data_IF_923759746795
#
_entry.id   IF_923759746795
#
_cell.length_a   1.000
_cell.length_b   1.000
_cell.length_c   1.000
_cell.angle_alpha   90.00
_cell.angle_beta   90.00
_cell.angle_gamma   90.00
#
_symmetry.space_group_name_H-M   'P 1'
#
loop_
_entity.id
_entity.type
_entity.pdbx_description
1 polymer ?
#
# COMPACT_ATOMS: atom_id res chain seq x y z
N UNK A 1 -82.74 22.91 10.74
CA UNK A 1 -81.92 22.94 9.15
C UNK A 1 -80.35 23.19 10.18
N UNK A 2 -79.22 22.57 9.64
CA UNK A 2 -77.87 22.89 9.78
C UNK A 2 -77.15 21.28 9.87
N UNK A 3 -76.44 21.27 9.03
CA UNK A 3 -75.58 19.80 8.18
C UNK A 3 -74.49 18.98 8.47
N UNK A 4 -74.49 18.38 8.25
CA UNK A 4 -73.32 17.02 7.62
C UNK A 4 -72.03 16.75 8.82
N UNK A 5 -71.65 15.85 9.22
CA UNK A 5 -71.07 15.12 9.77
C UNK A 5 -69.79 14.99 8.52
N UNK A 6 -68.35 15.37 8.54
CA UNK A 6 -67.43 15.10 7.33
C UNK A 6 -65.81 14.79 8.81
N UNK A 7 -65.55 13.69 8.54
CA UNK A 7 -64.33 13.18 8.58
C UNK A 7 -62.64 13.81 9.22
N UNK A 8 -62.62 13.42 10.17
CA UNK A 8 -61.25 13.94 10.94
C UNK A 8 -60.22 13.10 9.77
N UNK A 9 -59.39 14.14 9.24
CA UNK A 9 -58.06 13.44 8.55
C UNK A 9 -56.72 13.71 9.31
N UNK A 10 -56.21 13.18 9.40
CA UNK A 10 -54.67 13.17 10.20
C UNK A 10 -53.94 14.23 9.26
N UNK A 11 -53.29 15.04 9.99
CA UNK A 11 -52.07 15.58 9.70
C UNK A 11 -50.80 15.40 9.86
N UNK A 12 -50.19 14.69 8.76
CA UNK A 12 -48.36 14.55 8.58
C UNK A 12 -47.74 15.53 8.61
N UNK A 13 -46.74 15.63 9.62
CA UNK A 13 -45.40 16.70 9.63
C UNK A 13 -44.66 17.05 8.01
N UNK A 14 -44.33 18.21 7.88
CA UNK A 14 -43.90 18.83 6.52
C UNK A 14 -42.36 18.43 6.26
N UNK A 15 -41.96 17.90 5.05
CA UNK A 15 -40.80 17.66 4.80
C UNK A 15 -39.85 18.41 4.81
N UNK A 16 -39.00 18.46 5.92
CA UNK A 16 -37.41 19.07 6.42
C UNK A 16 -35.95 18.53 5.46
N UNK A 17 -36.33 17.29 4.66
CA UNK A 17 -35.26 16.46 3.85
C UNK A 17 -34.90 17.14 2.71
N UNK A 18 -35.37 18.68 1.90
CA UNK A 18 -35.71 18.63 0.59
C UNK A 18 -34.29 19.75 0.64
N UNK A 19 -33.84 20.61 1.69
CA UNK A 19 -32.57 21.10 1.69
C UNK A 19 -31.37 20.59 2.12
N UNK A 20 -31.06 19.49 2.18
CA UNK A 20 -29.72 18.71 2.42
C UNK A 20 -29.44 18.30 0.78
N UNK A 21 -30.53 17.59 0.57
CA UNK A 21 -30.40 17.16 -0.93
C UNK A 21 -29.95 18.13 -1.69
N UNK A 22 -30.50 19.13 -1.52
CA UNK A 22 -29.89 20.47 -2.90
C UNK A 22 -28.48 21.04 -2.46
N UNK A 23 -27.99 20.68 -1.19
CA UNK A 23 -26.68 20.90 -0.94
C UNK A 23 -25.19 19.71 -1.20
N UNK A 24 -26.34 18.73 -1.10
CA UNK A 24 -25.66 17.32 -1.44
C UNK A 24 -25.32 17.48 -3.12
N UNK A 25 -26.54 17.60 -3.72
CA UNK A 25 -26.03 18.24 -5.20
C UNK A 25 -25.72 18.88 -6.28
N UNK A 26 -25.50 20.29 -5.25
CA UNK A 26 -24.59 21.38 -5.64
C UNK A 26 -23.52 21.63 -5.98
N UNK A 27 -22.59 19.85 -4.73
CA UNK A 27 -21.21 20.28 -4.67
C UNK A 27 -21.01 19.06 -6.13
N UNK A 28 -21.59 18.47 -6.90
CA UNK A 28 -21.27 17.95 -8.00
C UNK A 28 -21.37 18.50 -8.88
N UNK A 29 -20.92 19.61 -9.08
CA UNK A 29 -20.36 20.24 -10.73
C UNK A 29 -19.08 20.46 -10.21
N UNK A 30 -18.06 19.61 -9.18
CA UNK A 30 -16.64 20.07 -9.00
C UNK A 30 -15.68 19.33 -10.19
N UNK A 31 -15.31 20.03 -11.26
CA UNK A 31 -14.13 19.37 -11.88
C UNK A 31 -13.60 18.68 -11.47
N UNK A 32 -12.83 17.40 -11.83
CA UNK A 32 -11.95 16.40 -11.38
C UNK A 32 -11.18 17.35 -11.52
N UNK A 33 -9.57 17.97 -10.38
CA UNK A 33 -8.85 18.07 -9.94
C UNK A 33 -7.73 18.21 -10.89
N UNK A 34 -7.74 18.54 -12.22
CA UNK A 34 -6.85 18.21 -13.28
C UNK A 34 -5.60 18.54 -12.63
N UNK A 35 -4.92 16.73 -12.90
CA UNK A 35 -3.29 16.68 -12.49
C UNK A 35 -2.72 17.52 -13.14
N UNK A 36 -1.87 18.37 -12.91
CA UNK A 36 -0.87 18.87 -13.41
C UNK A 36 0.31 17.73 -14.46
N UNK A 37 0.81 18.06 -15.43
CA UNK A 37 1.15 17.08 -16.79
C UNK A 37 2.77 17.98 -16.87
N UNK A 38 3.85 17.43 -16.27
CA UNK A 38 4.49 18.29 -16.67
C UNK A 38 5.73 16.80 -17.73
N UNK A 39 5.88 17.63 -18.98
CA UNK A 39 6.49 17.03 -19.47
C UNK A 39 7.94 17.47 -19.82
N UNK A 40 9.49 16.77 -19.41
CA UNK A 40 10.78 16.58 -19.79
C UNK A 40 10.98 15.66 -20.64
N UNK A 41 10.29 14.95 -21.67
CA UNK A 41 10.59 14.50 -22.52
C UNK A 41 10.42 15.07 -24.26
N UNK A 42 11.40 14.51 -24.73
CA UNK A 42 11.69 15.28 -25.90
C UNK A 42 10.28 14.60 -27.07
N UNK A 43 9.31 13.96 -26.82
CA UNK A 43 8.03 13.16 -26.99
C UNK A 43 7.19 15.28 -27.35
N UNK A 44 6.35 15.10 -28.48
CA UNK A 44 5.30 16.16 -28.18
C UNK A 44 4.05 15.35 -28.11
N UNK A 45 3.66 15.58 -26.97
CA UNK A 45 2.36 14.95 -26.43
C UNK A 45 0.94 15.38 -27.40
N UNK A 46 -0.03 14.53 -28.00
CA UNK A 46 -0.99 14.63 -28.26
C UNK A 46 -2.49 15.40 -27.33
N UNK A 47 -3.27 16.03 -27.46
CA UNK A 47 -4.42 16.50 -26.81
C UNK A 47 -4.98 15.62 -25.93
N UNK A 48 -5.11 14.56 -26.59
CA UNK A 48 -6.00 13.46 -25.77
C UNK A 48 -4.90 12.51 -24.77
N UNK A 49 -3.42 12.74 -25.09
CA UNK A 49 -2.51 12.14 -24.15
C UNK A 49 -2.51 12.88 -23.14
N UNK A 50 -2.55 14.34 -23.02
CA UNK A 50 -2.50 15.53 -22.21
C UNK A 50 -3.75 15.26 -21.38
N UNK A 51 -4.74 15.10 -21.88
CA UNK A 51 -6.37 15.05 -21.26
C UNK A 51 -6.05 13.73 -20.35
N UNK A 52 -5.37 12.86 -20.85
CA UNK A 52 -5.38 11.33 -20.30
C UNK A 52 -5.00 11.39 -18.98
N UNK A 53 -3.37 11.82 -19.28
CA UNK A 53 -2.79 12.16 -18.17
C UNK A 53 -2.87 12.79 -16.92
N UNK A 54 -3.87 13.98 -17.14
CA UNK A 54 -4.17 15.01 -16.55
C UNK A 54 -5.31 14.35 -15.54
N UNK A 55 -5.86 13.17 -15.94
CA UNK A 55 -6.74 12.11 -15.09
C UNK A 55 -6.06 11.73 -13.79
N UNK A 56 -4.48 11.80 -13.65
CA UNK A 56 -3.56 11.31 -12.83
C UNK A 56 -4.01 9.98 -12.58
N UNK A 57 -3.00 8.93 -11.80
CA UNK A 57 -2.83 7.48 -10.99
C UNK A 57 -4.11 6.55 -10.64
N UNK A 58 -4.66 7.90 -9.94
CA UNK A 58 -5.72 7.40 -9.13
C UNK A 58 -6.97 7.14 -10.33
N UNK A 59 -7.53 7.81 -11.26
CA UNK A 59 -8.47 7.43 -12.27
C UNK A 59 -8.33 5.93 -12.60
N UNK A 60 -9.49 5.52 -12.64
CA UNK A 60 -9.86 4.22 -13.32
C UNK A 60 -11.09 3.96 -14.49
N UNK A 61 -10.48 3.79 -15.40
CA UNK A 61 -11.01 3.91 -16.77
C UNK A 61 -12.15 2.69 -17.07
N UNK A 62 -13.20 3.42 -17.12
CA UNK A 62 -14.08 2.47 -17.46
C UNK A 62 -13.97 1.39 -18.16
N UNK A 63 -14.02 0.59 -18.21
CA UNK A 63 -13.45 -0.54 -19.44
C UNK A 63 -14.70 -0.76 -20.19
N UNK A 64 -14.60 -1.06 -21.94
CA UNK A 64 -15.41 -1.39 -22.58
C UNK A 64 -15.64 -2.62 -23.40
N UNK A 65 -14.90 -3.64 -22.74
CA UNK A 65 -15.03 -5.05 -22.39
C UNK A 65 -14.56 -5.27 -21.32
N UNK A 66 -15.94 -6.22 -20.51
CA UNK A 66 -15.82 -7.22 -19.34
C UNK A 66 -14.66 -8.44 -19.52
N UNK A 67 -13.79 -8.70 -19.42
CA UNK A 67 -13.36 -10.06 -19.14
C UNK A 67 -13.70 -10.81 -18.42
N UNK A 68 -15.10 -11.84 -18.90
CA UNK A 68 -15.66 -12.67 -18.29
C UNK A 68 -14.97 -13.83 -17.31
N UNK A 69 -13.70 -14.31 -18.09
CA UNK A 69 -12.96 -15.33 -16.96
C UNK A 69 -12.62 -14.91 -16.12
N UNK A 70 -12.30 -13.69 -16.05
CA UNK A 70 -11.54 -12.64 -14.54
C UNK A 70 -12.61 -12.06 -14.22
N UNK A 71 -13.51 -11.72 -14.35
CA UNK A 71 -14.81 -11.81 -13.41
C UNK A 71 -15.20 -12.90 -12.89
N UNK A 72 -15.47 -13.91 -13.22
CA UNK A 72 -15.86 -15.29 -12.69
C UNK A 72 -14.96 -15.25 -11.94
N UNK A 73 -13.49 -15.38 -11.84
CA UNK A 73 -12.57 -15.96 -11.19
C UNK A 73 -12.56 -15.62 -9.55
N UNK A 74 -12.68 -13.55 -9.69
CA UNK A 74 -12.83 -12.64 -8.79
C UNK A 74 -14.37 -13.02 -7.99
N UNK A 75 -15.36 -13.30 -8.76
CA UNK A 75 -16.61 -13.53 -7.83
C UNK A 75 -16.24 -15.03 -7.23
N UNK A 76 -15.35 -15.67 -7.51
CA UNK A 76 -15.26 -17.15 -7.05
C UNK A 76 -14.19 -16.73 -5.69
N UNK A 77 -13.53 -15.81 -5.83
CA UNK A 77 -12.83 -15.78 -4.61
C UNK A 77 -13.44 -14.74 -3.88
N UNK A 78 -14.61 -14.04 -4.05
CA UNK A 78 -15.40 -13.14 -2.68
C UNK A 78 -16.39 -14.64 -2.17
N UNK A 79 -16.88 -15.34 -3.17
CA UNK A 79 -17.42 -15.92 -2.86
C UNK A 79 -16.82 -17.15 -1.26
N UNK A 80 -15.88 -17.29 -1.66
CA UNK A 80 -14.83 -18.18 -0.86
C UNK A 80 -14.86 -17.26 0.79
N UNK A 81 -14.74 -16.51 0.32
CA UNK A 81 -14.52 -15.06 1.14
C UNK A 81 -15.82 -15.13 2.06
N UNK A 82 -16.49 -14.93 1.72
CA UNK A 82 -18.15 -14.95 2.61
C UNK A 82 -18.34 -16.26 3.33
N UNK A 83 -18.25 -17.64 2.66
CA UNK A 83 -18.10 -18.87 3.17
C UNK A 83 -17.25 -19.25 3.87
N UNK A 84 -15.76 -18.48 4.07
CA UNK A 84 -14.73 -18.64 4.69
C UNK A 84 -15.28 -17.53 6.51
N UNK A 85 -15.95 -16.53 6.34
CA UNK A 85 -16.50 -15.97 7.30
C UNK A 85 -17.40 -16.79 7.90
N UNK A 86 -18.15 -17.21 7.36
CA UNK A 86 -19.76 -17.94 7.74
C UNK A 86 -19.16 -19.19 8.69
N UNK A 87 -18.13 -19.90 8.15
CA UNK A 87 -17.65 -21.24 8.30
C UNK A 87 -16.99 -20.90 9.84
N UNK A 88 -16.03 -19.94 9.61
CA UNK A 88 -15.28 -19.80 11.11
C UNK A 88 -15.51 -18.51 11.88
N UNK A 89 -17.19 -18.70 11.43
CA UNK A 89 -18.03 -17.26 12.80
C UNK A 89 -18.07 -17.53 14.13
N UNK A 90 -18.34 -18.71 14.60
CA UNK A 90 -18.27 -19.05 16.06
C UNK A 90 -16.82 -18.90 16.54
N UNK A 91 -16.00 -19.94 15.81
CA UNK A 91 -14.29 -19.87 16.06
C UNK A 91 -13.59 -18.57 16.06
N UNK A 92 -13.87 -17.13 15.71
CA UNK A 92 -13.78 -16.40 15.50
C UNK A 92 -14.01 -15.32 16.39
N UNK A 93 -15.38 -15.43 17.01
CA UNK A 93 -16.08 -15.16 17.97
C UNK A 93 -15.09 -15.15 19.38
N UNK A 94 -15.00 -16.58 19.40
CA UNK A 94 -14.07 -16.56 20.82
C UNK A 94 -12.72 -16.24 20.23
N UNK A 95 -12.48 -16.30 19.08
CA UNK A 95 -10.40 -15.66 18.76
C UNK A 95 -10.78 -14.00 19.26
N UNK A 96 -11.72 -13.59 19.11
CA UNK A 96 -11.39 -11.71 19.29
C UNK A 96 -11.15 -12.15 20.78
N UNK A 97 -11.85 -12.81 21.95
CA UNK A 97 -10.82 -12.22 23.25
C UNK A 97 -9.46 -13.02 23.56
N UNK A 98 -8.64 -13.82 22.26
CA UNK A 98 -7.17 -14.07 22.49
C UNK A 98 -6.70 -13.84 21.61
N UNK A 99 -5.99 -12.76 21.93
CA UNK A 99 -4.93 -12.02 20.65
C UNK A 99 -3.62 -13.11 20.58
N UNK A 100 -4.24 -14.08 19.20
CA UNK A 100 -3.22 -15.06 19.02
C UNK A 100 -2.51 -14.49 17.40
N UNK A 101 -1.36 -13.18 18.00
CA UNK A 101 -0.57 -12.27 17.04
C UNK A 101 0.23 -13.24 16.10
N UNK A 102 0.31 -14.48 15.78
CA UNK A 102 1.07 -15.35 15.17
C UNK A 102 0.31 -16.34 14.02
N UNK A 103 -1.06 -15.77 14.30
CA UNK A 103 -1.89 -16.49 13.61
C UNK A 103 -1.52 -15.94 12.07
N UNK A 104 -1.57 -14.21 11.50
CA UNK A 104 -1.15 -13.71 10.72
C UNK A 104 0.16 -14.33 9.54
N UNK A 105 1.44 -15.09 10.24
CA UNK A 105 2.24 -15.43 9.34
C UNK A 105 2.22 -17.04 8.87
N UNK A 106 0.85 -17.17 7.53
CA UNK A 106 1.20 -18.63 7.79
C UNK A 106 0.82 -18.35 6.07
N UNK A 107 0.92 -19.33 5.05
CA UNK A 107 0.61 -19.42 3.92
C UNK A 107 -1.09 -19.40 3.72
N UNK A 108 -1.52 -18.77 3.25
CA UNK A 108 -3.20 -18.42 2.56
C UNK A 108 -3.26 -19.85 2.14
N UNK A 109 -4.33 -20.41 3.16
CA UNK A 109 -5.05 -21.55 2.78
C UNK A 109 -5.77 -21.97 1.20
N UNK A 110 -5.91 -22.90 0.87
CA UNK A 110 -6.83 -22.73 -0.47
C UNK A 110 -8.13 -23.88 -0.07
N UNK A 111 -8.26 -23.73 0.95
CA UNK A 111 -9.55 -24.31 1.78
C UNK A 111 -10.84 -23.59 1.05
N UNK A 112 -11.68 -24.22 0.96
CA UNK A 112 -12.89 -23.48 0.55
C UNK A 112 -14.26 -24.31 1.13
N UNK A 113 -14.60 -23.82 2.36
CA UNK A 113 -16.24 -24.57 2.76
C UNK A 113 -16.69 -24.64 1.38
N UNK A 114 -17.71 -26.13 1.53
CA UNK A 114 -18.55 -26.20 0.95
C UNK A 114 -19.85 -25.48 0.75
N UNK A 115 -20.86 -25.74 0.15
CA UNK A 115 -22.08 -25.16 0.14
C UNK A 115 -22.91 -26.11 0.81
N UNK A 116 -24.63 -25.30 1.47
CA UNK A 116 -25.23 -25.88 2.59
C UNK A 116 -25.17 -26.23 3.54
N UNK A 117 -24.12 -25.01 4.39
CA UNK A 117 -24.39 -24.71 6.17
C UNK A 117 -25.11 -24.24 6.36
N UNK A 118 -25.38 -22.56 5.26
CA UNK A 118 -25.80 -21.48 5.93
C UNK A 118 -26.97 -21.12 4.86
N UNK A 119 -28.17 -21.18 4.28
CA UNK A 119 -29.04 -21.91 2.75
C UNK A 119 -29.07 -19.92 2.70
N UNK A 120 -29.51 -18.83 3.81
CA UNK A 120 -29.72 -17.31 3.27
C UNK A 120 -28.07 -17.02 2.61
N UNK A 121 -26.90 -17.44 3.18
CA UNK A 121 -25.94 -17.01 2.53
C UNK A 121 -25.55 -17.33 1.01
N UNK A 122 -26.13 -18.74 1.22
CA UNK A 122 -26.23 -19.19 -0.31
C UNK A 122 -27.13 -18.72 -1.53
N UNK A 123 -28.09 -18.33 -0.65
CA UNK A 123 -29.35 -17.90 -1.77
C UNK A 123 -28.86 -15.92 -1.75
N UNK A 124 -27.78 -15.51 -1.24
CA UNK A 124 -27.20 -13.81 -1.18
C UNK A 124 -26.47 -13.88 -2.54
N UNK A 125 -25.17 -15.24 -2.03
CA UNK A 125 -24.42 -15.39 -3.22
C UNK A 125 -24.59 -15.65 -4.07
N UNK A 126 -25.83 -16.42 -4.47
CA UNK A 126 -26.35 -16.70 -5.89
C UNK A 126 -26.94 -15.30 -6.71
N UNK A 127 -27.74 -14.84 -5.77
CA UNK A 127 -28.57 -13.42 -5.86
C UNK A 127 -27.35 -12.14 -6.51
N UNK A 128 -26.20 -12.00 -5.65
CA UNK A 128 -25.57 -11.29 -5.71
C UNK A 128 -24.55 -11.55 -7.36
N UNK A 129 -24.15 -12.80 -7.30
CA UNK A 129 -24.09 -13.25 -8.81
C UNK A 129 -24.51 -12.70 -9.91
N UNK A 130 -25.88 -13.37 -9.51
CA UNK A 130 -26.62 -13.14 -11.37
C UNK A 130 -27.27 -11.86 -11.29
N UNK A 131 -27.33 -10.99 -10.40
CA UNK A 131 -27.06 -9.33 -9.95
C UNK A 131 -25.85 -8.78 -11.31
N UNK A 132 -24.45 -9.23 -10.83
CA UNK A 132 -23.41 -8.88 -11.23
C UNK A 132 -23.30 -9.46 -12.77
N UNK A 133 -23.97 -10.16 -12.92
CA UNK A 133 -23.77 -11.30 -14.68
C UNK A 133 -25.10 -10.89 -15.11
N UNK A 134 -25.80 -10.40 -15.02
CA UNK A 134 -27.10 -9.62 -15.43
C UNK A 134 -26.61 -8.31 -15.96
N UNK A 135 -26.07 -7.72 -14.87
CA UNK A 135 -25.38 -5.97 -14.93
C UNK A 135 -24.71 -5.68 -15.71
N UNK A 136 -23.84 -6.77 -16.69
CA UNK A 136 -22.77 -6.78 -17.12
C UNK A 136 -23.56 -6.16 -18.69
N UNK A 137 -24.38 -7.16 -19.44
CA UNK A 137 -25.51 -6.47 -20.85
C UNK A 137 -25.86 -4.66 -20.61
N UNK A 138 -26.02 -4.44 -19.69
CA UNK A 138 -25.96 -2.84 -19.51
C UNK A 138 -24.95 -1.93 -20.07
N UNK A 139 -25.73 -0.81 -21.03
CA UNK A 139 -24.37 -0.26 -21.54
C UNK A 139 -23.99 0.97 -20.11
N UNK A 140 -22.21 1.03 -20.31
CA UNK A 140 -21.73 1.82 -19.01
C UNK A 140 -21.36 2.83 -20.05
N UNK A 141 -21.72 3.75 -19.18
CA UNK A 141 -21.01 5.36 -19.51
C UNK A 141 -19.72 5.51 -19.58
N UNK A 142 -18.92 5.41 -21.16
CA UNK A 142 -17.63 5.86 -20.56
C UNK A 142 -16.90 6.87 -20.22
N UNK A 143 -15.97 6.86 -19.02
CA UNK A 143 -15.57 7.69 -18.95
C UNK A 143 -14.01 8.20 -19.34
N UNK A 144 -13.56 7.66 -20.86
CA UNK A 144 -12.85 8.00 -21.40
C UNK A 144 -13.19 7.86 -22.62
N UNK A 145 -12.65 8.68 -23.71
CA UNK A 145 -12.91 8.74 -25.19
C UNK A 145 -11.81 8.21 -25.92
N UNK A 146 -12.80 7.66 -27.10
CA UNK A 146 -11.68 6.72 -27.91
C UNK A 146 -10.24 6.81 -28.06
N UNK A 147 -10.09 8.68 -28.32
CA UNK A 147 -8.98 8.73 -28.56
C UNK A 147 -7.76 8.72 -27.19
N UNK A 148 -8.05 8.92 -26.14
CA UNK A 148 -8.17 8.50 -24.82
C UNK A 148 -7.94 7.01 -24.47
N UNK A 149 -8.55 6.54 -24.96
CA UNK A 149 -8.29 4.85 -25.10
C UNK A 149 -6.83 4.05 -25.84
N UNK A 150 -7.04 5.13 -27.27
CA UNK A 150 -5.68 5.20 -28.05
C UNK A 150 -4.37 5.08 -27.21
N UNK A 151 -4.41 6.51 -26.90
CA UNK A 151 -3.34 7.02 -26.27
C UNK A 151 -2.65 6.68 -25.19
N UNK A 152 -4.06 5.79 -24.40
CA UNK A 152 -3.35 4.74 -23.27
C UNK A 152 -2.46 3.95 -23.44
N UNK A 153 -3.03 3.43 -24.84
CA UNK A 153 -2.97 2.45 -25.82
C UNK A 153 -1.27 2.48 -26.01
N UNK A 154 -1.18 3.60 -26.56
CA UNK A 154 0.23 4.07 -26.98
C UNK A 154 1.49 4.36 -25.97
N UNK A 155 0.99 5.52 -24.73
CA UNK A 155 1.70 5.37 -23.91
C UNK A 155 2.20 4.36 -23.07
N UNK A 156 1.69 3.03 -23.16
CA UNK A 156 1.60 1.75 -22.02
C UNK A 156 2.72 1.36 -22.92
N UNK A 157 2.83 1.29 -24.17
CA UNK A 157 3.51 0.41 -25.27
C UNK A 157 5.00 1.08 -25.58
N UNK A 158 5.21 2.59 -25.19
CA UNK A 158 6.07 3.35 -25.56
C UNK A 158 7.17 3.28 -24.33
N UNK A 159 8.37 2.72 -24.79
CA UNK A 159 9.50 2.38 -24.50
C UNK A 159 10.95 3.04 -24.55
N UNK A 160 10.44 4.61 -24.93
CA UNK A 160 11.30 5.88 -25.23
C UNK A 160 10.94 7.04 -24.08
N UNK A 161 9.80 6.67 -23.23
CA UNK A 161 9.72 7.22 -22.39
C UNK A 161 9.27 6.71 -20.92
N UNK A 162 9.38 7.82 -19.65
CA UNK A 162 8.84 6.61 -18.33
C UNK A 162 8.18 7.61 -18.22
N UNK A 163 6.83 7.40 -17.66
CA UNK A 163 5.50 8.16 -16.70
C UNK A 163 5.56 7.65 -15.11
N UNK A 164 5.98 8.82 -14.41
CA UNK A 164 6.15 8.76 -12.94
C UNK A 164 5.29 10.04 -12.26
N UNK A 165 4.91 9.19 -11.06
CA UNK A 165 3.98 10.57 -9.96
C UNK A 165 5.75 11.34 -9.51
N UNK A 166 4.96 12.64 -9.45
CA UNK A 166 5.57 13.51 -8.64
C UNK A 166 5.85 13.31 -6.96
N UNK A 167 7.47 13.43 -6.26
CA UNK A 167 7.17 12.95 -5.07
C UNK A 167 6.60 13.76 -4.09
N UNK A 168 6.25 14.95 -4.03
CA UNK A 168 5.34 15.70 -3.67
C UNK A 168 4.52 16.62 -3.99
N UNK A 169 4.30 17.37 -5.19
CA UNK A 169 3.46 17.17 -5.99
C UNK A 169 2.12 15.93 -7.07
N UNK A 170 0.96 16.02 -6.61
CA UNK A 170 0.14 15.44 -7.16
C UNK A 170 0.34 15.03 -8.82
N UNK A 171 1.51 15.85 -8.97
CA UNK A 171 1.41 15.74 -10.72
C UNK A 171 2.21 14.67 -11.52
N UNK A 172 1.56 14.45 -12.41
CA UNK A 172 2.49 13.33 -14.05
C UNK A 172 3.62 14.03 -14.52
N UNK A 173 4.84 13.39 -14.21
CA UNK A 173 5.89 13.40 -14.99
C UNK A 173 6.41 12.52 -15.61
N UNK A 174 5.95 13.10 -17.63
CA UNK A 174 6.92 12.27 -18.63
C UNK A 174 8.50 12.49 -18.56
N UNK A 175 9.06 11.98 -18.84
CA UNK A 175 10.62 11.33 -18.92
C UNK A 175 11.31 10.78 -20.18
N UNK A 176 12.29 11.38 -21.10
CA UNK A 176 13.23 10.37 -21.70
C UNK A 176 13.66 9.16 -21.10
N UNK A 177 13.60 8.01 -21.91
CA UNK A 177 13.85 6.47 -20.61
C UNK A 177 15.41 6.33 -20.60
N UNK A 178 16.13 7.34 -21.44
CA UNK A 178 17.37 7.45 -20.75
C UNK A 178 17.93 8.35 -20.10
N UNK A 179 17.48 9.75 -20.35
CA UNK A 179 17.00 10.92 -19.26
C UNK A 179 17.20 10.14 -17.43
N UNK A 180 15.94 9.54 -17.38
CA UNK A 180 15.34 8.91 -16.17
C UNK A 180 16.34 8.15 -15.59
N UNK A 181 17.17 7.20 -16.37
CA UNK A 181 18.39 6.10 -15.86
C UNK A 181 19.47 7.08 -15.49
N UNK A 182 20.24 7.55 -16.16
CA UNK A 182 21.09 8.55 -15.40
C UNK A 182 20.69 8.95 -14.48
N UNK A 183 19.46 9.87 -14.23
CA UNK A 183 19.35 10.04 -12.81
C UNK A 183 18.76 9.57 -11.80
N UNK A 184 18.59 7.95 -12.38
CA UNK A 184 18.64 6.98 -11.06
C UNK A 184 20.24 6.61 -11.00
N UNK A 185 20.72 6.61 -11.98
CA UNK A 185 22.37 5.63 -11.53
C UNK A 185 23.04 6.85 -10.65
N UNK A 186 23.10 8.28 -11.04
CA UNK A 186 23.83 9.17 -10.26
C UNK A 186 23.20 9.37 -9.07
N UNK A 187 21.92 8.90 -8.33
CA UNK A 187 21.51 9.14 -7.08
C UNK A 187 22.05 7.68 -6.83
N UNK A 188 22.32 6.40 -7.60
CA UNK A 188 22.82 5.57 -7.26
C UNK A 188 24.43 5.22 -6.95
N UNK A 189 25.21 5.99 -7.22
CA UNK A 189 26.71 6.49 -7.27
C UNK A 189 27.00 6.48 -6.20
N UNK A 190 26.76 7.35 -4.89
CA UNK A 190 26.22 7.83 -3.78
C UNK A 190 26.90 6.26 -2.92
N UNK A 191 28.77 6.33 -2.96
CA UNK A 191 29.01 5.19 -2.41
C UNK A 191 29.31 4.84 -0.69
N UNK A 192 28.31 5.96 0.06
CA UNK A 192 28.51 5.80 1.56
C UNK A 192 27.24 4.91 1.88
N UNK A 193 26.15 5.36 0.76
CA UNK A 193 25.10 4.35 0.99
C UNK A 193 24.64 2.62 0.26
N UNK A 194 25.14 3.37 -1.41
CA UNK A 194 25.46 2.11 -1.89
C UNK A 194 26.55 1.74 -2.57
N UNK A 195 26.91 0.08 -2.74
CA UNK A 195 27.77 -0.50 -3.58
C UNK A 195 27.65 -1.19 -5.14
N UNK A 196 28.20 -1.09 -5.95
CA UNK A 196 28.00 -1.54 -7.09
C UNK A 196 28.41 -2.85 -6.86
N UNK A 197 27.70 -4.31 -7.71
CA UNK A 197 28.18 -5.50 -6.97
C UNK A 197 28.36 -5.91 -8.84
N UNK A 198 29.11 -7.30 -8.84
CA UNK A 198 29.13 -8.14 -10.23
C UNK A 198 28.21 -8.72 -10.36
N UNK A 199 27.67 -9.45 -9.30
CA UNK A 199 26.10 -10.05 -9.63
C UNK A 199 25.45 -10.73 -8.40
N UNK A 200 24.50 -10.49 -8.87
CA UNK A 200 23.10 -11.03 -7.82
C UNK A 200 23.34 -11.76 -7.03
N UNK A 201 22.81 -11.25 -5.77
CA UNK A 201 23.33 -11.74 -4.23
C UNK A 201 22.13 -12.63 -4.33
N UNK A 202 21.11 -12.38 -4.85
CA UNK A 202 19.72 -12.87 -4.25
C UNK A 202 19.84 -14.90 -3.67
N UNK A 203 20.52 -15.70 -4.56
CA UNK A 203 20.62 -16.64 -3.92
C UNK A 203 21.69 -17.09 -2.86
N UNK A 204 22.48 -16.12 -2.85
CA UNK A 204 23.21 -16.07 -1.57
C UNK A 204 22.51 -15.63 -0.14
N UNK A 205 21.56 -14.85 -0.33
CA UNK A 205 20.52 -14.42 0.97
C UNK A 205 19.66 -14.81 0.96
N UNK A 206 19.13 -16.40 -0.33
CA UNK A 206 18.21 -16.82 0.46
C UNK A 206 18.84 -17.81 1.70
N UNK A 207 19.92 -18.45 1.16
CA UNK A 207 20.63 -19.12 2.07
C UNK A 207 20.85 -18.85 3.00
N UNK A 208 21.84 -17.66 3.22
CA UNK A 208 21.44 -17.14 4.65
C UNK A 208 20.26 -16.75 5.28
N UNK A 209 19.11 -16.70 4.79
CA UNK A 209 17.71 -16.82 5.60
C UNK A 209 17.04 -18.05 5.82
N UNK A 210 17.48 -19.04 5.44
CA UNK A 210 17.07 -20.41 5.57
C UNK A 210 17.85 -20.72 6.17
N UNK A 211 19.07 -20.60 6.77
CA UNK A 211 19.61 -21.39 7.95
C UNK A 211 18.49 -20.88 9.52
N UNK A 212 19.01 -19.69 9.78
CA UNK A 212 18.22 -19.28 10.60
C UNK A 212 16.39 -19.51 11.14
N UNK A 213 15.70 -19.46 9.93
CA UNK A 213 14.82 -20.15 9.99
C UNK A 213 14.59 -21.52 10.49
N UNK A 214 15.50 -22.57 9.72
CA UNK A 214 15.44 -23.52 10.31
C UNK A 214 15.94 -24.04 11.72
N UNK A 215 16.68 -23.14 12.27
CA UNK A 215 16.97 -23.26 13.64
C UNK A 215 16.29 -23.09 14.40
N UNK A 216 15.40 -21.72 14.19
CA UNK A 216 14.17 -21.18 14.74
C UNK A 216 12.96 -22.04 15.17
N UNK A 217 12.84 -23.43 14.39
CA UNK A 217 12.20 -23.98 13.98
C UNK A 217 12.82 -25.40 14.53
N UNK A 218 14.06 -25.54 14.92
CA UNK A 218 14.81 -26.58 15.31
C UNK A 218 13.73 -26.63 17.10
N UNK A 219 14.41 -25.64 17.68
CA UNK A 219 14.02 -25.16 18.93
C UNK A 219 13.11 -24.30 19.27
N UNK A 220 11.69 -25.14 18.26
CA UNK A 220 10.39 -24.80 18.81
C UNK A 220 9.79 -23.44 19.03
N UNK A 221 10.46 -22.72 18.65
CA UNK A 221 10.02 -21.22 18.70
C UNK A 221 9.26 -20.57 17.54
N UNK A 222 9.36 -21.30 16.50
CA UNK A 222 8.11 -21.29 15.21
C UNK A 222 7.99 -22.98 14.96
N UNK A 223 6.62 -22.57 14.54
CA UNK A 223 5.78 -23.83 14.01
C UNK A 223 6.28 -23.80 12.60
N UNK A 224 5.33 -25.00 12.24
CA UNK A 224 5.77 -25.59 11.09
C UNK A 224 5.44 -24.85 9.83
N UNK A 225 4.31 -24.03 9.57
CA UNK A 225 3.50 -23.43 8.87
C UNK A 225 4.36 -21.74 8.83
N UNK A 226 4.58 -21.27 10.08
CA UNK A 226 5.25 -20.48 10.27
C UNK A 226 6.83 -20.35 9.56
N UNK A 227 7.35 -21.47 9.21
CA UNK A 227 8.86 -21.86 8.94
C UNK A 227 8.47 -21.63 7.78
N UNK A 228 7.13 -22.52 7.06
CA UNK A 228 6.79 -22.56 5.61
C UNK A 228 6.15 -21.13 4.63
N UNK A 229 5.77 -20.48 5.96
CA UNK A 229 5.80 -19.01 5.19
C UNK A 229 7.30 -18.44 4.94
N UNK A 230 8.24 -18.16 6.35
CA UNK A 230 9.63 -17.61 6.41
C UNK A 230 9.96 -18.15 4.86
N UNK A 231 10.30 -19.13 4.60
CA UNK A 231 11.45 -19.74 3.47
C UNK A 231 11.08 -19.02 2.82
N UNK A 232 12.53 -18.82 1.68
CA UNK A 232 12.10 -17.99 0.80
C UNK A 232 12.03 -18.52 -0.79
N UNK A 233 11.13 -18.39 -1.64
CA UNK A 233 10.55 -18.73 -2.62
C UNK A 233 10.22 -18.24 -3.87
N UNK A 234 10.67 -18.27 -5.24
CA UNK A 234 10.76 -18.00 -6.10
C UNK A 234 11.26 -16.24 -5.84
N UNK A 235 12.40 -16.01 -5.65
CA UNK A 235 13.17 -14.45 -4.78
C UNK A 235 13.72 -13.55 -6.37
N UNK A 236 13.69 -12.81 -6.17
CA UNK A 236 13.94 -11.88 -6.53
C UNK A 236 14.66 -10.90 -6.12
N UNK A 237 15.97 -10.26 -6.52
CA UNK A 237 16.33 -8.76 -6.22
C UNK A 237 15.75 -7.23 -5.81
N UNK A 238 15.75 -6.60 -5.35
CA UNK A 238 14.88 -5.45 -5.33
C UNK A 238 14.97 -4.78 -6.51
N UNK A 239 13.80 -4.31 -6.82
CA UNK A 239 13.71 -3.44 -8.31
C UNK A 239 13.36 -1.95 -7.62
N UNK A 240 14.61 -1.15 -8.35
CA UNK A 240 14.59 0.09 -8.11
C UNK A 240 13.35 0.96 -9.05
N UNK A 241 13.03 2.22 -8.82
CA UNK A 241 11.74 3.05 -8.99
C UNK A 241 12.57 4.33 -8.50
N UNK A 242 12.15 5.54 -9.51
CA UNK A 242 12.28 6.76 -8.91
C UNK A 242 11.15 7.77 -9.45
N UNK A 243 10.78 8.56 -8.25
CA UNK A 243 10.32 9.80 -8.59
C UNK A 243 10.51 11.16 -8.51
N UNK A 244 10.23 12.06 -9.67
CA UNK A 244 11.04 13.56 -10.12
C UNK A 244 10.63 14.44 -8.54
N UNK A 245 11.74 14.88 -7.86
CA UNK A 245 11.60 16.02 -6.88
C UNK A 245 11.19 17.24 -7.59
N UNK A 246 10.18 17.61 -8.11
CA UNK A 246 10.25 19.31 -9.10
C UNK A 246 10.31 19.91 -8.45
N UNK A 247 9.63 19.82 -7.19
CA UNK A 247 10.51 21.46 -6.09
C UNK A 247 11.93 21.39 -5.61
N UNK A 248 12.77 20.73 -6.24
CA UNK A 248 14.15 21.09 -5.99
C UNK A 248 14.65 21.66 -6.93
N UNK A 249 15.96 22.51 -7.19
CA UNK A 249 16.45 22.88 -8.17
C UNK A 249 16.86 21.20 -9.26
N UNK A 250 17.22 21.34 -10.19
CA UNK A 250 17.44 20.13 -11.20
C UNK A 250 16.27 19.45 -11.09
N UNK A 251 15.67 19.18 -10.69
CA UNK A 251 14.30 17.61 -10.19
C UNK A 251 15.19 16.72 -10.16
N UNK A 252 15.85 16.51 -9.36
CA UNK A 252 16.73 15.23 -8.44
C UNK A 252 15.51 14.16 -8.49
N UNK A 253 16.27 12.77 -8.76
CA UNK A 253 14.79 11.94 -8.30
C UNK A 253 14.90 11.43 -7.00
N UNK A 254 13.87 10.60 -6.04
CA UNK A 254 14.08 9.98 -5.04
C UNK A 254 13.86 8.56 -5.47
N UNK A 255 15.05 7.72 -5.47
CA UNK A 255 15.02 6.40 -5.71
C UNK A 255 13.92 5.15 -4.18
N UNK A 256 13.64 4.62 -4.90
CA UNK A 256 12.44 3.59 -4.08
C UNK A 256 12.90 2.09 -4.51
N UNK A 257 13.46 1.52 -3.82
CA UNK A 257 13.54 -0.13 -3.62
C UNK A 257 12.27 -1.27 -3.53
N UNK A 258 11.99 -1.54 -4.39
CA UNK A 258 10.68 -2.52 -4.44
C UNK A 258 11.20 -3.88 -3.95
N UNK A 259 11.02 -3.98 -2.85
CA UNK A 259 11.69 -5.04 -1.95
C UNK A 259 10.48 -6.83 -2.40
N UNK A 260 9.29 -6.20 -3.02
CA UNK A 260 8.83 -7.66 -3.27
C UNK A 260 9.10 -9.08 -3.93
N UNK A 261 9.02 -9.86 -2.96
CA UNK A 261 9.37 -11.54 -3.65
C UNK A 261 11.19 -10.87 -3.24
N UNK A 262 11.81 -9.94 -2.05
CA UNK A 262 12.82 -10.12 -1.95
C UNK A 262 13.70 -11.47 -0.73
N UNK A 263 14.64 -12.11 -0.93
CA UNK A 263 14.54 -12.86 0.18
C UNK A 263 14.64 -12.97 1.60
N UNK A 264 13.94 -11.42 2.23
CA UNK A 264 14.16 -10.81 3.21
C UNK A 264 13.04 -10.50 3.42
N UNK A 265 11.99 -9.97 2.61
CA UNK A 265 10.63 -9.80 2.85
C UNK A 265 9.89 -10.66 3.47
N UNK A 266 9.53 -11.55 3.62
CA UNK A 266 9.26 -12.76 4.89
C UNK A 266 9.34 -12.61 6.15
N UNK A 267 11.23 -12.35 6.59
CA UNK A 267 11.42 -11.98 7.62
C UNK A 267 11.60 -10.66 8.31
N UNK A 268 11.36 -9.22 7.05
CA UNK A 268 10.85 -8.31 7.60
C UNK A 268 9.98 -7.82 7.98
N UNK A 269 8.76 -8.36 8.01
CA UNK A 269 7.35 -8.68 8.32
C UNK A 269 7.13 -8.76 10.11
N UNK A 270 8.01 -10.04 9.87
CA UNK A 270 8.25 -10.75 11.35
C UNK A 270 8.67 -9.40 12.36
N UNK A 271 10.13 -9.14 11.88
CA UNK A 271 10.84 -7.47 12.76
C UNK A 271 9.76 -6.13 12.97
N UNK A 272 9.04 -6.10 11.84
CA UNK A 272 8.03 -5.29 12.01
C UNK A 272 7.01 -4.87 13.08
N UNK A 273 6.48 -6.85 12.66
CA UNK A 273 5.38 -7.29 13.77
C UNK A 273 6.26 -6.91 15.33
N UNK A 274 7.13 -7.67 15.78
CA UNK A 274 7.84 -7.84 16.93
C UNK A 274 8.26 -6.19 17.08
N UNK A 275 8.15 -4.58 16.78
CA UNK A 275 8.81 -3.73 16.65
C UNK A 275 7.29 -2.79 17.13
N UNK A 276 6.17 -3.45 16.34
CA UNK A 276 5.15 -2.61 15.93
C UNK A 276 4.33 -2.11 17.23
N UNK A 277 4.54 -3.02 18.41
CA UNK A 277 3.41 -2.44 19.31
C UNK A 277 4.54 -1.40 20.12
N UNK A 278 5.55 -1.55 20.19
CA UNK A 278 6.65 -0.71 20.97
C UNK A 278 6.47 1.06 20.23
N UNK A 279 6.69 1.19 18.83
CA UNK A 279 6.20 2.20 17.74
C UNK A 279 5.34 2.82 17.81
N UNK A 280 4.05 1.84 18.60
CA UNK A 280 2.63 2.76 18.89
C UNK A 280 2.52 3.34 20.19
N UNK A 281 3.52 2.57 21.22
CA UNK A 281 3.40 3.21 22.45
C UNK A 281 4.35 4.94 22.79
N UNK A 282 4.77 4.70 21.51
CA UNK A 282 5.61 6.07 21.46
C UNK A 282 5.00 7.40 22.00
N UNK A 283 5.25 8.61 23.31
CA UNK A 283 4.64 9.06 23.42
C UNK A 283 4.63 10.36 21.89
N UNK A 284 5.56 10.26 20.69
CA UNK A 284 5.53 10.85 19.60
C UNK A 284 4.72 10.12 18.48
N UNK A 285 4.32 9.20 18.91
CA UNK A 285 3.73 8.32 18.03
C UNK A 285 2.47 9.29 17.20
N UNK A 286 2.46 9.30 15.59
CA UNK A 286 0.77 9.86 14.62
C UNK A 286 0.40 9.01 14.07
N UNK A 287 -0.69 8.44 14.61
CA UNK A 287 -1.36 7.60 13.94
C UNK A 287 -1.85 8.07 12.72
N UNK A 288 -2.57 9.27 12.22
CA UNK A 288 -2.90 9.59 10.74
C UNK A 288 -3.35 11.01 11.03
N UNK A 289 -3.55 11.68 10.34
CA UNK A 289 -4.14 13.19 9.99
C UNK A 289 -4.96 13.92 11.25
N UNK A 290 -6.48 12.49 11.57
CA UNK A 290 -7.03 12.88 12.53
C UNK A 290 -6.69 12.37 13.96
N UNK A 291 -5.49 11.63 14.20
CA UNK A 291 -5.11 11.90 15.41
C UNK A 291 -4.25 12.62 15.83
N UNK A 292 -3.44 13.15 14.74
CA UNK A 292 -2.53 14.44 14.30
C UNK A 292 -3.93 15.99 15.22
N UNK A 293 -4.70 15.98 14.58
CA UNK A 293 -6.08 17.13 14.81
C UNK A 293 -6.45 17.12 15.97
N UNK A 294 -6.59 15.84 16.44
CA UNK A 294 -6.88 15.46 18.02
C UNK A 294 -5.53 15.59 18.81
N UNK A 295 -4.64 15.42 18.89
CA UNK A 295 -3.67 15.58 19.57
C UNK A 295 -3.36 17.79 19.84
N UNK A 296 -3.29 18.03 18.49
CA UNK A 296 -3.58 19.58 18.94
C UNK A 296 -4.57 20.30 19.19
N UNK A 297 -5.73 19.98 19.70
CA UNK A 297 -7.01 20.45 20.01
C UNK A 297 -6.72 20.11 21.39
N UNK A 298 -6.17 18.94 21.72
CA UNK A 298 -5.57 18.25 23.39
C UNK A 298 -4.72 19.76 24.16
N UNK A 299 -4.08 20.33 23.41
CA UNK A 299 -3.11 21.02 23.63
C UNK A 299 -4.02 22.67 24.06
N UNK A 300 -3.38 23.01 25.59
CA UNK A 300 -3.69 23.63 26.43
C UNK A 300 -4.08 25.00 25.63
N UNK A 301 -5.19 26.46 24.90
CA UNK A 301 -5.65 27.06 24.88
C UNK A 301 -5.64 28.59 26.06
N UNK A 302 -4.97 29.83 25.77
CA UNK A 302 -4.55 29.81 25.13
C UNK A 302 -3.44 29.50 24.91
N UNK A 303 -2.09 29.55 23.70
CA UNK A 303 -0.48 29.26 23.98
C UNK A 303 -0.21 31.07 24.56
N UNK A 304 0.72 30.90 24.78
CA UNK A 304 1.82 32.07 25.77
C UNK A 304 2.00 32.96 24.59
N UNK A 305 1.94 34.44 25.04
CA UNK A 305 2.28 34.94 23.61
C UNK A 305 3.68 35.47 23.21
N UNK A 306 4.54 34.51 24.17
CA UNK A 306 5.84 34.30 23.17
C UNK A 306 6.38 33.26 22.41
N UNK A 307 4.72 32.38 22.31
CA UNK A 307 5.07 30.86 22.21
C UNK A 307 5.63 31.05 20.24
N UNK A 308 6.37 29.91 20.18
CA UNK A 308 7.18 30.20 18.55
C UNK A 308 6.60 28.86 17.70
N UNK A 309 6.13 28.53 17.03
CA UNK A 309 6.13 27.81 16.08
C UNK A 309 7.02 27.34 15.10
N UNK A 310 8.01 25.94 15.39
CA UNK A 310 8.46 26.25 13.75
C UNK A 310 8.70 24.15 13.47
N UNK A 311 9.26 24.32 12.64
CA UNK A 311 8.84 23.18 11.59
C UNK A 311 10.50 22.66 11.26
N UNK A 312 11.02 21.48 11.63
CA UNK A 312 12.08 20.41 10.97
C UNK A 312 11.97 19.44 10.51
N UNK A 313 12.87 19.41 8.90
CA UNK A 313 12.83 18.55 8.19
C UNK A 313 13.93 17.66 8.16
N UNK A 314 13.83 17.00 7.94
CA UNK A 314 15.45 15.85 8.35
C UNK A 314 15.88 15.75 6.83
N UNK A 315 16.97 16.05 6.60
CA UNK A 315 17.52 15.69 5.02
C UNK A 315 17.76 14.03 5.04
N UNK A 316 17.17 13.59 4.00
CA UNK A 316 17.21 12.03 3.53
C UNK A 316 17.61 11.48 4.51
N UNK A 317 16.02 11.39 5.30
CA UNK A 317 16.27 10.23 6.56
C UNK A 317 16.34 8.79 6.76
N UNK A 318 16.01 8.14 5.29
CA UNK A 318 16.28 6.75 5.23
C UNK A 318 17.70 6.59 5.08
N UNK A 319 18.42 6.73 4.04
CA UNK A 319 19.78 6.77 3.88
C UNK A 319 20.83 6.96 4.62
N UNK A 320 20.35 8.21 5.73
CA UNK A 320 21.01 8.95 6.73
C UNK A 320 20.68 8.00 8.31
N UNK A 321 20.27 6.84 8.51
CA UNK A 321 20.31 6.44 9.24
C UNK A 321 20.59 5.25 9.63
N UNK A 322 21.62 5.56 10.86
CA UNK A 322 23.19 4.66 11.27
C UNK A 322 22.77 3.49 11.49
N UNK A 323 23.22 2.75 11.21
CA UNK A 323 22.55 1.02 11.59
C UNK A 323 23.20 0.61 12.66
N UNK A 324 24.08 1.08 13.60
CA UNK A 324 24.24 0.64 14.70
C UNK A 324 23.84 1.31 15.97
N UNK A 325 23.33 2.48 15.94
CA UNK A 325 22.62 3.26 17.04
C UNK A 325 20.96 2.80 16.69
N UNK A 326 20.52 2.27 15.54
CA UNK A 326 19.16 2.15 15.24
C UNK A 326 19.04 0.73 15.49
N UNK A 327 20.21 0.12 15.56
CA UNK A 327 20.29 -1.40 15.93
C UNK A 327 20.39 -1.40 17.77
N UNK A 328 20.90 -0.82 18.29
CA UNK A 328 20.77 -0.56 19.30
C UNK A 328 19.50 -0.02 20.49
N UNK A 329 18.56 1.45 19.79
CA UNK A 329 17.74 1.76 19.61
C UNK A 329 16.49 0.48 19.92
N UNK A 330 16.63 -0.18 18.27
CA UNK A 330 15.19 -1.48 18.31
C UNK A 330 15.73 -2.31 19.23
N UNK A 331 17.52 -2.98 20.00
CA UNK A 331 17.44 -3.48 21.08
C UNK A 331 16.82 -3.31 22.46
N UNK A 332 17.07 -1.80 22.64
CA UNK A 332 16.29 -1.35 23.82
C UNK A 332 14.52 -1.42 23.92
N UNK A 333 13.96 -1.34 22.43
CA UNK A 333 12.79 -1.01 22.55
C UNK A 333 12.36 -2.56 22.36
N UNK A 334 12.80 -3.67 22.02
CA UNK A 334 12.43 -4.97 21.89
C UNK A 334 13.09 -5.44 23.69
N UNK A 335 13.64 -4.74 24.13
CA UNK A 335 13.44 -5.27 25.83
C UNK A 335 12.60 -5.15 26.13
N UNK A 336 11.93 -4.26 26.15
CA UNK A 336 11.06 -3.59 26.94
C UNK A 336 9.55 -4.15 26.39
N UNK A 337 9.37 -4.92 25.50
CA UNK A 337 8.42 -5.58 24.84
C UNK A 337 7.63 -6.37 26.00
N UNK A 338 5.96 -6.85 25.64
CA UNK A 338 5.19 -7.58 26.60
C UNK A 338 5.46 -9.11 25.84
N UNK A 339 5.55 -9.40 24.83
CA UNK A 339 5.87 -10.71 23.77
C UNK A 339 7.06 -10.95 23.82
N UNK A 340 7.65 -12.20 24.40
CA UNK A 340 8.84 -12.18 24.43
C UNK A 340 9.15 -13.59 23.51
N UNK A 341 7.84 -14.26 22.89
CA UNK A 341 8.06 -15.45 22.35
C UNK A 341 9.47 -15.73 21.31
N UNK A 342 9.77 -15.37 20.65
CA UNK A 342 10.96 -15.03 19.72
C UNK A 342 11.84 -13.69 20.57
N UNK A 343 12.75 -14.36 20.67
CA UNK A 343 13.87 -13.86 21.79
C UNK A 343 14.56 -12.94 21.30
N UNK A 344 14.63 -11.51 22.01
CA UNK A 344 15.49 -10.20 21.14
C UNK A 344 16.69 -10.21 20.10
N UNK A 345 17.24 -11.65 20.67
CA UNK A 345 18.50 -11.77 20.13
C UNK A 345 18.01 -12.54 18.86
N UNK A 346 17.12 -13.24 18.44
CA UNK A 346 16.77 -13.67 17.26
C UNK A 346 15.97 -13.03 16.34
N UNK A 347 15.56 -11.69 17.04
CA UNK A 347 14.67 -10.97 16.58
C UNK A 347 16.10 -9.75 15.65
N UNK A 348 16.79 -9.60 16.61
CA UNK A 348 18.02 -8.47 16.00
C UNK A 348 18.48 -9.41 15.04
N UNK A 349 18.88 -10.37 15.14
CA UNK A 349 19.29 -11.41 14.06
C UNK A 349 18.79 -11.43 12.77
N UNK A 350 17.54 -11.79 12.53
CA UNK A 350 16.95 -11.31 11.88
C UNK A 350 16.46 -9.63 11.39
N UNK A 351 16.78 -8.74 11.81
CA UNK A 351 16.67 -7.25 11.50
C UNK A 351 18.13 -6.84 10.86
N UNK A 352 19.31 -7.55 11.63
CA UNK A 352 20.75 -7.76 10.92
C UNK A 352 20.52 -8.15 9.45
N UNK A 353 19.80 -9.41 9.17
CA UNK A 353 20.02 -10.29 8.01
C UNK A 353 18.76 -9.18 6.93
N UNK A 354 17.92 -8.50 7.10
CA UNK A 354 17.61 -7.22 6.27
C UNK A 354 18.14 -6.19 5.86
N UNK A 355 18.97 -5.84 6.67
CA UNK A 355 19.68 -4.73 6.55
C UNK A 355 20.34 -5.06 5.95
N UNK A 356 21.41 -5.57 6.16
CA UNK A 356 22.48 -6.05 5.49
C UNK A 356 22.62 -6.64 4.15
N UNK A 357 21.23 -6.85 3.74
CA UNK A 357 21.23 -8.29 2.67
C UNK A 357 20.31 -7.99 1.87
N UNK A 358 20.04 -6.40 1.72
CA UNK A 358 18.90 -5.76 0.97
C UNK A 358 19.52 -5.21 -0.38
N UNK A 359 19.95 -6.50 -1.54
CA UNK A 359 20.35 -5.97 -2.82
C UNK A 359 19.30 -6.28 -3.77
N UNK A 360 19.56 -5.08 -4.61
CA UNK A 360 18.50 -4.81 -5.68
C UNK A 360 19.32 -4.83 -7.61
N UNK A 361 18.45 -4.25 -8.11
CA UNK A 361 18.94 -4.39 -9.52
C UNK A 361 18.20 -3.14 -10.36
N UNK A 362 18.95 -2.25 -11.37
CA UNK A 362 18.67 -1.15 -11.90
C UNK A 362 19.71 -1.19 -13.17
N UNK A 363 18.84 -1.13 -14.17
CA UNK A 363 19.69 -1.30 -15.26
C UNK A 363 20.50 -2.12 -16.35
N UNK A 364 20.21 -3.41 -15.41
CA UNK A 364 21.07 -4.51 -15.96
C UNK A 364 22.54 -4.67 -14.42
N UNK A 365 22.24 -3.89 -13.64
CA UNK A 365 23.76 -3.48 -13.13
C UNK A 365 22.69 -4.14 -11.25
N UNK A 366 23.74 -4.60 -10.52
CA UNK A 366 23.93 -5.12 -9.34
C UNK A 366 24.21 -4.27 -8.13
N UNK A 367 23.37 -4.02 -6.96
CA UNK A 367 23.84 -3.21 -5.79
C UNK A 367 23.33 -3.90 -4.92
N UNK A 368 24.17 -3.80 -3.71
CA UNK A 368 23.65 -3.60 -1.94
C UNK A 368 23.49 -2.53 -1.43
N UNK A 369 22.75 -1.98 -0.38
CA UNK A 369 22.82 -1.25 -0.13
C UNK A 369 23.83 -1.63 1.70
N UNK A 370 24.57 -0.35 1.66
CA UNK A 370 25.92 -0.15 2.72
C UNK A 370 25.55 0.38 4.19
N UNK A 371 24.68 1.34 3.89
CA UNK A 371 24.23 2.14 5.30
C UNK A 371 23.08 2.68 4.60
N UNK A 372 22.12 3.16 5.83
CA UNK A 372 20.51 3.56 6.19
C UNK A 372 20.09 2.70 5.79
N UNK A 373 18.90 2.88 5.83
CA UNK A 373 17.45 1.77 5.64
C UNK A 373 16.87 2.15 4.26
N UNK A 374 16.49 0.98 3.44
CA UNK A 374 16.10 1.48 2.48
C UNK A 374 14.40 2.14 2.38
N UNK A 375 13.73 2.83 1.64
CA UNK A 375 12.33 3.17 1.39
C UNK A 375 11.60 1.92 0.74
N UNK A 376 10.79 1.50 0.93
CA UNK A 376 10.43 0.31 0.06
C UNK A 376 8.79 0.46 0.22
N UNK A 377 8.42 -0.02 -0.89
CA UNK A 377 6.65 0.16 -1.11
C UNK A 377 6.38 -1.34 -0.88
N UNK A 378 5.97 -1.79 0.20
CA UNK A 378 5.44 -3.18 0.81
C UNK A 378 4.75 -3.14 0.30
#
# INVERSE_FOLDING_TARGET
>A
MKPNLAKETNSKPKDKNKSEESIYNSSKQNRDPKCEVINKSSKKLTSAQKTLLSKGFKFVPTRRKVEMGKLIADLKIWERRMRLREHFFEENKEKENYQNEYTKFKKSSTFTPSPGKERWLDEYIQTIKDEILSRLSRKFKMNITIEEEKAMRELLYDTSIVIRPSDKSSGVVIMNTEDYKLEVEKELDNNDTYKAIDKDLTQKNENKVKKPVENLCKREIIDKDMKKYLLPKGTCPGKVQANPKLHKKNHPVRTIINGRNHPTEKIAEIVENELSENVRNLPTYIKDTTDFLNKLNAIQQPLPDNAIMFCLDVTKLYPSVPRKEAREACKSALENRTNTSISTEDVLKMMDLVIENNNFSFNGKHFLQTEGTAIDIG
#
